data_IF_633648250549
#
_entry.id   IF_633648250549
#
_cell.length_a   1.000
_cell.length_b   1.000
_cell.length_c   1.000
_cell.angle_alpha   90.00
_cell.angle_beta   90.00
_cell.angle_gamma   90.00
#
_symmetry.space_group_name_H-M   'P 1'
#
loop_
_entity.id
_entity.type
_entity.pdbx_description
1 polymer ?
#
# COMPACT_ATOMS: atom_id res chain seq x y z
N UNK A 1 8.33 -4.69 -28.83
CA UNK A 1 8.17 -2.56 -28.13
C UNK A 1 8.62 -2.87 -27.21
N UNK A 2 8.88 -1.89 -26.78
CA UNK A 2 9.85 -1.74 -24.92
C UNK A 2 8.71 -1.32 -24.33
N UNK A 3 8.48 -1.88 -23.32
CA UNK A 3 7.73 -0.93 -22.31
C UNK A 3 8.25 -1.33 -20.95
N UNK A 4 7.68 -0.14 -19.86
CA UNK A 4 8.68 -0.38 -18.45
C UNK A 4 6.60 0.19 -17.78
N UNK A 5 6.97 -0.71 -16.92
CA UNK A 5 5.61 -0.28 -15.76
C UNK A 5 5.97 -0.95 -14.55
N UNK A 6 6.42 -0.17 -13.88
CA UNK A 6 6.85 -0.43 -12.66
C UNK A 6 6.49 0.96 -11.68
N UNK A 7 6.34 0.84 -10.37
CA UNK A 7 5.49 1.83 -9.36
C UNK A 7 6.26 1.08 -7.39
N UNK A 8 6.95 2.58 -7.54
CA UNK A 8 7.46 2.69 -6.32
C UNK A 8 7.12 3.77 -5.46
N UNK A 9 6.60 3.50 -3.90
CA UNK A 9 5.98 4.29 -3.17
C UNK A 9 6.10 3.82 -1.74
N UNK A 10 6.04 5.04 -1.19
CA UNK A 10 6.17 4.88 0.36
C UNK A 10 5.06 5.62 1.06
N UNK A 11 4.20 5.26 1.77
CA UNK A 11 2.76 5.66 2.06
C UNK A 11 2.58 4.90 3.50
N UNK A 12 0.92 5.70 4.19
CA UNK A 12 0.79 4.89 5.35
C UNK A 12 -0.91 4.29 4.85
N UNK A 13 -1.00 2.92 5.59
CA UNK A 13 -2.07 2.44 5.57
C UNK A 13 -3.30 3.39 5.82
N UNK A 14 -4.59 3.45 5.04
CA UNK A 14 -5.60 4.69 5.54
C UNK A 14 -6.67 3.62 6.39
N UNK A 15 -6.53 2.28 5.95
CA UNK A 15 -7.44 1.62 6.67
C UNK A 15 -6.72 0.09 6.69
N UNK A 16 -7.45 -0.80 7.88
CA UNK A 16 -6.69 -2.06 7.97
C UNK A 16 -6.96 -2.76 6.91
N UNK A 17 -5.54 -3.78 6.78
CA UNK A 17 -5.42 -4.50 5.56
C UNK A 17 -6.72 -5.39 5.55
N UNK A 18 -6.90 -5.86 4.42
CA UNK A 18 -8.39 -6.71 4.16
C UNK A 18 -7.82 -8.18 3.31
N UNK A 19 -7.87 -9.61 4.26
CA UNK A 19 -7.61 -10.42 3.57
C UNK A 19 -8.23 -11.07 2.74
N UNK A 20 -8.29 -11.87 1.81
CA UNK A 20 -9.57 -12.78 0.56
C UNK A 20 -8.97 -13.53 0.06
N UNK A 21 -9.63 -14.96 -0.05
CA UNK A 21 -9.23 -15.59 -0.88
C UNK A 21 -9.58 -15.65 -2.16
N UNK A 22 -9.23 -16.34 -3.03
CA UNK A 22 -9.38 -16.67 -4.86
C UNK A 22 -10.43 -17.41 -4.96
N UNK A 23 -11.33 -17.60 -5.87
CA UNK A 23 -11.96 -19.06 -6.45
C UNK A 23 -11.46 -20.21 -6.24
N UNK A 24 -10.00 -19.69 -6.72
CA UNK A 24 -9.09 -21.40 -6.79
C UNK A 24 -7.92 -20.96 -6.04
N UNK A 25 -8.29 -20.89 -4.38
CA UNK A 25 -8.10 -21.09 -3.02
C UNK A 25 -6.55 -20.35 -2.77
N UNK A 26 -6.24 -19.02 -3.21
CA UNK A 26 -5.26 -18.46 -3.12
C UNK A 26 -5.20 -17.31 -2.78
N UNK A 27 -4.47 -16.94 -2.11
CA UNK A 27 -4.75 -15.53 -0.96
C UNK A 27 -4.05 -14.33 -1.06
N UNK A 28 -5.08 -13.24 -1.04
CA UNK A 28 -4.76 -12.03 -1.53
C UNK A 28 -5.08 -10.89 -0.29
N UNK A 29 -4.73 -9.93 -0.54
CA UNK A 29 -4.60 -8.89 0.42
C UNK A 29 -4.94 -7.33 0.08
N UNK A 30 -5.44 -6.77 0.21
CA UNK A 30 -6.12 -5.62 -0.08
C UNK A 30 -5.26 -4.60 0.58
N UNK A 31 -4.89 -3.27 0.16
CA UNK A 31 -4.58 -2.26 1.32
C UNK A 31 -4.46 -0.77 0.16
N UNK A 32 -4.92 -0.21 1.09
CA UNK A 32 -5.06 1.26 0.81
C UNK A 32 -4.24 2.44 1.28
N UNK A 33 -3.29 3.09 0.43
CA UNK A 33 -1.79 3.47 0.62
C UNK A 33 -2.49 4.90 0.55
N UNK A 34 -1.85 5.78 1.66
CA UNK A 34 -1.83 7.08 1.34
C UNK A 34 -0.48 7.53 0.93
N UNK A 35 0.14 8.38 -0.39
CA UNK A 35 1.01 8.50 -0.07
C UNK A 35 0.81 10.57 -0.44
N UNK A 36 1.54 11.04 0.21
CA UNK A 36 1.30 13.10 0.44
C UNK A 36 2.25 13.70 -0.46
N UNK A 37 1.60 14.52 -1.52
CA UNK A 37 2.07 15.20 -2.24
C UNK A 37 2.25 16.59 -1.89
N UNK A 38 3.71 16.96 -1.81
CA UNK A 38 3.30 18.15 -1.11
C UNK A 38 4.54 19.60 -1.46
N UNK A 39 4.22 20.82 -1.52
CA UNK A 39 4.25 21.88 -2.46
C UNK A 39 4.46 22.91 -1.40
N UNK A 40 5.21 24.14 -2.19
CA UNK A 40 5.15 25.53 -1.21
C UNK A 40 4.28 26.30 -2.50
N UNK A 41 3.25 26.76 -1.41
CA UNK A 41 2.41 27.62 -1.96
C UNK A 41 3.46 29.21 -1.77
N UNK A 42 3.68 29.31 -3.61
CA UNK A 42 3.75 30.79 -3.60
C UNK A 42 3.54 32.11 -2.88
N UNK A 43 2.53 32.00 -2.85
CA UNK A 43 1.35 33.15 -1.81
C UNK A 43 1.46 33.53 -0.71
N UNK A 44 1.72 32.07 0.05
CA UNK A 44 1.47 32.29 1.46
C UNK A 44 3.08 31.80 2.02
N UNK A 45 3.66 31.21 1.28
CA UNK A 45 4.76 30.70 1.91
C UNK A 45 4.85 28.66 2.68
N UNK A 46 3.59 28.91 2.62
CA UNK A 46 3.35 27.51 3.86
C UNK A 46 3.69 26.60 2.87
N UNK A 47 3.36 25.54 3.11
CA UNK A 47 3.89 24.48 2.36
C UNK A 47 2.10 23.95 2.53
N UNK A 48 1.82 23.27 1.64
CA UNK A 48 0.25 22.57 1.01
C UNK A 48 0.65 20.96 1.07
N UNK A 49 -0.14 20.06 1.38
CA UNK A 49 -0.31 18.87 1.46
C UNK A 49 -1.48 18.29 0.64
N UNK A 50 -1.27 17.28 -0.11
CA UNK A 50 -2.45 16.65 -0.65
C UNK A 50 -2.15 14.59 -0.46
N UNK A 51 -3.23 14.39 -0.10
CA UNK A 51 -3.46 13.11 0.08
C UNK A 51 -3.40 11.89 -1.28
N UNK A 52 -2.54 11.25 -1.86
CA UNK A 52 -2.94 10.26 -2.90
C UNK A 52 -3.10 9.15 -2.44
N UNK A 53 -4.07 8.71 -3.08
CA UNK A 53 -5.16 7.41 -2.33
C UNK A 53 -5.04 6.22 -3.49
N UNK A 54 -3.94 5.12 -3.28
CA UNK A 54 -3.66 3.87 -3.99
C UNK A 54 -4.75 2.35 -3.40
N UNK A 55 -5.07 1.90 -4.40
CA UNK A 55 -5.47 0.68 -4.17
C UNK A 55 -4.38 -0.31 -4.43
N UNK A 56 -3.96 -1.18 -3.12
CA UNK A 56 -2.50 -2.19 -3.55
C UNK A 56 -3.46 -3.49 -3.58
N UNK A 57 -2.74 -4.22 -4.26
CA UNK A 57 -3.19 -5.85 -4.20
C UNK A 57 -1.91 -6.98 -4.22
N UNK A 58 -2.02 -7.25 -2.97
CA UNK A 58 -0.50 -8.67 -2.52
C UNK A 58 -0.97 -9.85 -2.50
N UNK A 59 -0.36 -10.61 -3.27
CA UNK A 59 -0.98 -12.21 -3.34
C UNK A 59 0.07 -12.90 -2.60
N UNK A 60 -0.58 -14.18 -2.04
CA UNK A 60 0.38 -15.20 -1.64
C UNK A 60 0.56 -14.69 -0.64
N UNK A 61 1.51 -15.52 0.25
CA UNK A 61 1.87 -15.43 1.81
C UNK A 61 2.68 -13.74 1.68
N UNK A 62 2.90 -13.11 0.88
CA UNK A 62 3.42 -11.63 0.93
C UNK A 62 1.79 -10.70 1.73
N UNK A 63 0.79 -11.38 1.01
CA UNK A 63 -0.69 -10.47 1.52
C UNK A 63 -1.10 -10.97 2.80
N UNK A 64 -0.40 -12.53 3.06
CA UNK A 64 -1.15 -13.14 3.95
C UNK A 64 -0.13 -12.31 5.36
N UNK A 65 0.85 -11.95 5.04
CA UNK A 65 1.85 -11.12 6.16
C UNK A 65 1.22 -9.50 6.33
N UNK A 66 0.95 -9.30 5.41
CA UNK A 66 0.12 -7.76 5.44
C UNK A 66 -0.89 -7.78 6.56
N UNK A 67 -1.78 -8.75 6.30
CA UNK A 67 -3.13 -9.21 7.12
C UNK A 67 -2.41 -9.37 8.20
N UNK A 68 -1.67 -10.15 8.98
CA UNK A 68 -1.16 -10.36 9.89
C UNK A 68 -0.26 -9.51 10.36
N UNK A 69 0.48 -8.66 10.23
CA UNK A 69 1.50 -7.75 10.84
C UNK A 69 0.77 -6.00 10.91
N UNK A 70 -0.07 -5.54 9.98
CA UNK A 70 -0.16 -4.03 9.77
C UNK A 70 -1.35 -4.10 10.09
N UNK A 71 -1.45 -2.64 10.63
CA UNK A 71 -2.73 -1.99 10.77
C UNK A 71 -3.08 -0.71 10.15
N UNK A 72 -4.48 0.04 10.04
CA UNK A 72 -4.06 1.03 9.67
C UNK A 72 -3.34 2.16 10.81
N UNK A 73 -2.77 3.21 9.55
CA UNK A 73 -1.74 4.58 9.61
C UNK A 73 -0.26 3.47 9.93
N UNK A 74 -0.14 2.54 9.61
CA UNK A 74 0.95 1.87 9.52
C UNK A 74 2.16 2.02 8.29
N UNK A 75 3.00 2.71 8.51
CA UNK A 75 4.00 3.45 6.77
C UNK A 75 4.59 1.75 6.49
N UNK A 76 4.32 1.96 5.33
CA UNK A 76 5.11 0.70 3.91
C UNK A 76 5.35 1.10 2.44
N UNK A 77 6.52 0.46 2.54
CA UNK A 77 6.76 0.48 1.21
C UNK A 77 6.74 -0.11 -0.09
N UNK A 78 5.98 0.06 -1.13
CA UNK A 78 5.32 -1.10 -2.02
C UNK A 78 6.01 -0.52 -3.19
N UNK A 79 6.78 -2.14 -3.98
CA UNK A 79 7.33 -1.81 -5.27
C UNK A 79 7.01 -3.07 -5.88
N UNK A 80 5.72 -2.56 -7.22
CA UNK A 80 4.92 -3.52 -8.14
C UNK A 80 4.60 -2.38 -9.27
N UNK A 81 3.75 -2.74 -9.79
CA UNK A 81 3.78 -2.47 -11.43
C UNK A 81 1.92 -1.89 -11.23
N UNK A 82 1.89 -1.26 -12.15
CA UNK A 82 0.14 -0.74 -12.80
C UNK A 82 -0.69 -1.86 -13.42
N UNK A 83 -1.71 -1.88 -12.66
CA UNK A 83 -2.85 -3.27 -13.42
C UNK A 83 -3.96 -2.41 -13.65
N UNK A 84 -4.72 -2.34 -14.82
CA UNK A 84 -5.67 -1.84 -15.31
C UNK A 84 -7.18 -3.09 -15.69
N UNK A 85 -8.13 -2.51 -14.87
CA UNK A 85 -9.35 -3.38 -14.56
C UNK A 85 -9.93 -3.16 -15.59
N UNK A 86 -11.16 -3.64 -16.17
CA UNK A 86 -12.16 -3.36 -16.58
C UNK A 86 -13.23 -4.19 -16.42
N UNK A 87 -14.74 -3.69 -16.24
CA UNK A 87 -15.83 -4.56 -15.76
C UNK A 87 -16.91 -4.34 -16.38
N UNK A 88 -18.16 -4.97 -16.19
CA UNK A 88 -19.56 -4.23 -16.38
C UNK A 88 -20.31 -4.44 -15.45
N UNK A 89 -21.00 -3.43 -14.65
CA UNK A 89 -21.67 -3.49 -14.11
C UNK A 89 -22.96 -4.00 -14.39
N UNK A 90 -23.45 -4.73 -13.00
CA UNK A 90 -25.27 -5.51 -13.45
C UNK A 90 -26.11 -4.37 -13.88
N UNK A 91 -25.63 -2.72 -13.74
CA UNK A 91 -26.75 -1.94 -14.67
C UNK A 91 -26.11 -1.92 -16.41
N UNK A 92 -25.12 -2.78 -16.89
CA UNK A 92 -24.86 -2.40 -18.20
C UNK A 92 -23.93 -1.86 -18.65
N UNK A 93 -22.99 -0.80 -17.32
CA UNK A 93 -21.88 -0.05 -17.75
C UNK A 93 -21.08 -0.41 -17.52
N UNK A 94 -19.94 0.23 -18.13
CA UNK A 94 -18.61 -0.69 -18.54
C UNK A 94 -17.74 0.73 -17.57
N UNK A 95 -16.69 0.02 -16.50
CA UNK A 95 -16.22 0.54 -15.68
C UNK A 95 -14.86 0.21 -15.68
N UNK A 96 -13.65 1.23 -15.64
CA UNK A 96 -12.25 0.95 -15.53
C UNK A 96 -11.72 1.00 -13.95
N UNK A 97 -10.83 0.67 -13.24
CA UNK A 97 -10.13 1.30 -12.68
C UNK A 97 -8.46 1.12 -12.93
N UNK A 98 -7.55 1.50 -11.90
CA UNK A 98 -5.87 1.41 -11.97
C UNK A 98 -5.52 1.18 -11.02
N UNK A 99 -4.86 -0.23 -10.84
CA UNK A 99 -4.69 -0.61 -9.17
C UNK A 99 -2.99 -0.67 -9.30
N UNK A 100 -2.26 -1.13 -8.36
CA UNK A 100 -1.14 -1.48 -8.16
C UNK A 100 -1.26 -3.14 -7.49
N UNK A 101 -0.72 -3.85 -8.35
CA UNK A 101 -0.14 -5.01 -8.10
C UNK A 101 1.61 -5.31 -7.44
N UNK A 102 1.87 -5.09 -5.69
CA UNK A 102 2.45 -5.32 -5.11
C UNK A 102 3.53 -6.49 -5.63
N UNK A 103 4.37 -6.02 -5.95
CA UNK A 103 5.75 -7.27 -6.18
C UNK A 103 6.20 -7.65 -4.64
N UNK A 104 6.34 -6.29 -4.13
CA UNK A 104 7.09 -6.43 -2.55
C UNK A 104 6.42 -5.77 -1.92
N UNK A 105 6.46 -5.94 -0.68
CA UNK A 105 5.90 -5.03 0.27
C UNK A 105 6.93 -4.66 1.63
N UNK A 106 7.42 -3.48 1.86
CA UNK A 106 8.12 -3.78 3.05
C UNK A 106 7.52 -2.91 4.28
N UNK A 107 7.42 -3.64 5.55
CA UNK A 107 7.28 -3.10 6.50
C UNK A 107 8.19 -2.04 7.26
N UNK A 108 7.90 -0.72 7.64
CA UNK A 108 8.51 0.46 7.83
C UNK A 108 8.23 0.30 9.27
N UNK A 109 9.15 0.77 9.98
CA UNK A 109 9.23 1.78 11.30
C UNK A 109 8.22 2.55 11.55
N UNK A 110 7.21 2.49 12.79
CA UNK A 110 6.52 3.57 12.46
C UNK A 110 6.75 4.68 13.20
N UNK A 111 6.87 6.20 12.42
CA UNK A 111 6.94 7.08 12.76
C UNK A 111 6.29 7.22 14.26
N UNK A 112 7.14 7.30 15.64
CA UNK A 112 6.54 7.30 16.76
C UNK A 112 7.05 8.40 17.40
N UNK A 113 6.76 8.64 18.37
CA UNK A 113 6.90 9.36 19.50
C UNK A 113 7.71 8.65 20.58
N UNK A 114 8.55 7.93 20.21
CA UNK A 114 9.45 6.83 20.64
C UNK A 114 9.67 6.43 21.95
N UNK A 115 9.66 5.49 21.91
CA UNK A 115 10.44 5.39 23.33
C UNK A 115 10.41 3.66 22.86
N UNK A 116 11.25 3.11 23.81
CA UNK A 116 12.08 2.02 23.35
C UNK A 116 11.29 0.82 23.37
N UNK A 117 9.91 0.16 23.67
CA UNK A 117 9.09 -0.19 23.58
C UNK A 117 8.80 -0.18 21.38
N UNK A 118 8.43 1.08 21.05
CA UNK A 118 8.00 1.08 19.85
C UNK A 118 9.38 0.89 18.97
N UNK A 119 10.50 1.27 19.29
CA UNK A 119 11.67 1.06 18.50
C UNK A 119 11.96 -0.83 18.63
N UNK A 120 11.85 -1.56 19.36
CA UNK A 120 11.85 -3.21 19.69
C UNK A 120 10.67 -3.74 18.74
N UNK A 121 9.47 -2.88 18.33
CA UNK A 121 8.27 -3.82 17.63
C UNK A 121 8.53 -3.00 16.40
N UNK A 122 9.54 -1.71 15.71
CA UNK A 122 9.90 -1.73 14.30
C UNK A 122 10.94 -2.12 14.20
N UNK A 123 11.81 -3.10 14.97
CA UNK A 123 12.77 -4.01 15.05
C UNK A 123 12.48 -5.20 14.05
N UNK A 124 11.41 -5.84 15.47
CA UNK A 124 11.19 -7.08 15.13
C UNK A 124 10.22 -7.35 13.70
N UNK A 125 9.02 -6.36 13.49
CA UNK A 125 8.84 -5.86 11.83
C UNK A 125 9.50 -6.20 11.06
N UNK A 126 10.94 -5.34 10.84
CA UNK A 126 12.01 -5.24 9.79
C UNK A 126 12.53 -7.11 9.83
N UNK A 127 12.53 -7.72 10.96
CA UNK A 127 13.44 -8.56 11.17
C UNK A 127 11.98 -9.88 10.22
N UNK A 128 11.25 -9.68 10.61
CA UNK A 128 10.09 -10.63 9.84
C UNK A 128 10.00 -10.55 8.26
N UNK A 129 9.81 -9.71 8.18
CA UNK A 129 10.21 -9.10 6.86
C UNK A 129 11.18 -9.12 6.24
N UNK A 130 12.57 -9.14 6.53
CA UNK A 130 13.43 -9.00 5.94
C UNK A 130 13.53 -10.13 4.85
N UNK A 131 14.23 -9.65 4.24
CA UNK A 131 14.55 -10.90 2.84
C UNK A 131 15.79 -11.73 2.22
#
# INVERSE_FOLDING_TARGET
MATINRVVLVGNLTRDPELRSTPNGSSLCRLRVACNTSWRNKDTGEIDERPNYFDVTVFGASGEACARFLTKGRPVAVDGRLEWHEWTTTEGENRQAVGILADSVQFLAARQRGEGEEAELAEEEEEAVAF
#
